data_IF_835816270548
#
_entry.id   IF_835816270548
#
_cell.length_a   1.000
_cell.length_b   1.000
_cell.length_c   1.000
_cell.angle_alpha   90.00
_cell.angle_beta   90.00
_cell.angle_gamma   90.00
#
_symmetry.space_group_name_H-M   'P 1'
#
loop_
_entity.id
_entity.type
_entity.pdbx_description
1 polymer ?
#
# COMPACT_ATOMS: atom_id res chain seq x y z
N UNK A 1 36.40 -50.02 6.99
CA UNK A 1 36.57 -48.67 7.41
C UNK A 1 35.74 -47.92 6.36
N UNK A 2 34.69 -47.65 6.51
CA UNK A 2 33.99 -46.38 5.29
C UNK A 2 32.85 -45.79 5.61
N UNK A 3 31.85 -46.21 6.95
CA UNK A 3 30.90 -45.66 7.62
C UNK A 3 30.60 -44.16 8.29
N UNK A 4 31.62 -43.76 8.58
CA UNK A 4 31.75 -42.09 9.15
C UNK A 4 31.07 -40.94 8.23
N UNK A 5 31.95 -41.00 7.23
CA UNK A 5 31.60 -40.05 6.16
C UNK A 5 30.42 -39.39 5.82
N UNK A 6 29.32 -39.82 5.84
CA UNK A 6 27.92 -39.92 5.21
C UNK A 6 27.20 -39.11 6.29
N UNK A 7 27.83 -38.90 7.75
CA UNK A 7 27.19 -38.14 8.54
C UNK A 7 27.45 -36.89 9.12
N UNK A 8 28.53 -36.51 8.74
CA UNK A 8 29.50 -35.11 8.59
C UNK A 8 28.66 -34.25 6.91
N UNK A 9 28.28 -34.57 6.07
CA UNK A 9 27.36 -34.04 5.05
C UNK A 9 26.13 -33.19 5.28
N UNK A 10 25.39 -33.86 6.06
CA UNK A 10 24.30 -33.81 6.16
C UNK A 10 24.02 -32.50 7.71
N UNK A 11 25.32 -32.89 8.43
CA UNK A 11 24.96 -31.38 9.47
C UNK A 11 25.70 -30.21 9.18
N UNK A 12 26.13 -30.16 7.67
CA UNK A 12 26.99 -28.89 7.25
C UNK A 12 25.95 -27.74 6.45
N UNK A 13 24.74 -28.85 5.78
CA UNK A 13 23.55 -28.15 5.39
C UNK A 13 22.61 -27.66 6.06
N UNK A 14 22.34 -27.92 7.25
CA UNK A 14 21.60 -27.75 8.34
C UNK A 14 21.82 -26.36 9.17
N UNK A 15 23.35 -26.36 9.41
CA UNK A 15 23.98 -24.90 10.08
C UNK A 15 23.65 -23.87 8.96
N UNK A 16 23.88 -23.77 7.87
CA UNK A 16 23.81 -22.74 6.66
C UNK A 16 22.26 -22.34 6.38
N UNK A 17 21.08 -23.50 6.57
CA UNK A 17 19.44 -22.67 6.78
C UNK A 17 19.28 -22.08 7.98
N UNK A 18 20.08 -21.99 9.11
CA UNK A 18 19.78 -21.38 10.49
C UNK A 18 20.59 -20.19 10.58
N UNK A 19 21.76 -19.85 9.83
CA UNK A 19 21.93 -18.79 9.89
C UNK A 19 21.29 -17.92 8.85
N UNK A 20 20.42 -18.51 7.54
CA UNK A 20 20.20 -18.10 6.30
C UNK A 20 18.52 -16.70 7.43
N UNK A 21 18.48 -17.68 7.91
CA UNK A 21 16.81 -17.49 8.42
C UNK A 21 16.81 -16.03 9.77
N UNK A 22 17.91 -16.41 10.54
CA UNK A 22 18.21 -15.41 11.36
C UNK A 22 18.78 -13.60 10.85
N UNK A 23 19.14 -13.94 9.70
CA UNK A 23 20.02 -12.65 8.94
C UNK A 23 19.02 -12.19 8.52
N UNK A 24 17.59 -12.73 8.10
CA UNK A 24 16.33 -12.04 6.46
C UNK A 24 15.49 -11.11 8.31
N UNK A 25 15.97 -11.37 9.53
CA UNK A 25 15.33 -10.34 10.41
C UNK A 25 16.30 -9.72 10.77
N UNK A 26 17.12 -9.20 10.27
CA UNK A 26 18.12 -8.09 10.55
C UNK A 26 18.05 -7.05 9.71
N UNK A 27 17.49 -7.41 8.41
CA UNK A 27 17.39 -6.17 6.85
C UNK A 27 16.05 -6.36 6.89
N UNK A 28 14.98 -5.61 7.71
CA UNK A 28 13.68 -5.24 7.24
C UNK A 28 13.57 -3.89 7.29
N UNK A 29 14.50 -3.34 6.09
CA UNK A 29 14.45 -2.93 5.03
C UNK A 29 12.88 -2.91 4.33
N UNK A 30 12.12 -2.16 5.14
CA UNK A 30 10.20 -1.81 4.53
C UNK A 30 10.91 -0.89 3.53
N UNK A 31 10.90 -0.79 2.41
CA UNK A 31 10.76 0.87 1.01
C UNK A 31 9.69 1.45 2.13
N UNK A 32 9.76 2.69 3.43
CA UNK A 32 9.00 3.34 3.30
C UNK A 32 8.92 4.44 1.82
N UNK A 33 8.35 3.52 0.97
CA UNK A 33 7.70 4.70 0.15
C UNK A 33 6.66 5.23 0.33
N UNK A 34 6.98 6.72 0.57
CA UNK A 34 6.41 7.80 0.67
C UNK A 34 5.47 8.27 0.05
N UNK A 35 3.91 7.54 0.53
CA UNK A 35 3.22 8.26 -0.40
C UNK A 35 3.32 9.85 -0.43
N UNK A 36 3.31 10.21 -1.45
CA UNK A 36 3.61 11.43 -2.07
C UNK A 36 2.57 12.29 -2.10
N UNK A 37 1.70 12.37 -1.14
CA UNK A 37 0.79 13.27 -0.82
C UNK A 37 0.97 14.56 -1.95
N UNK A 38 0.87 14.36 -3.33
CA UNK A 38 1.20 15.82 -3.90
C UNK A 38 -0.03 16.80 -3.76
N UNK A 39 0.05 17.59 -3.19
CA UNK A 39 -0.46 18.78 -3.09
C UNK A 39 -2.14 18.61 -2.25
N UNK A 40 -1.76 17.58 -1.13
CA UNK A 40 -2.79 17.40 -0.22
C UNK A 40 -2.69 18.57 0.60
N UNK A 41 -3.92 18.94 1.25
CA UNK A 41 -4.20 19.97 2.71
C UNK A 41 -3.97 19.66 3.62
N UNK A 42 -3.22 20.24 4.75
CA UNK A 42 -2.95 19.45 6.17
C UNK A 42 -4.18 18.41 6.49
N UNK A 43 -5.19 18.76 6.50
CA UNK A 43 -6.63 18.59 7.09
C UNK A 43 -6.67 16.95 6.23
N UNK A 44 -6.45 16.91 4.95
CA UNK A 44 -6.91 15.59 4.31
C UNK A 44 -5.90 14.42 4.45
N UNK A 45 -4.26 15.11 4.37
CA UNK A 45 -3.49 14.39 5.66
C UNK A 45 -3.70 13.90 6.88
N UNK A 46 -4.29 14.78 7.61
CA UNK A 46 -4.73 14.18 9.11
C UNK A 46 -6.14 13.12 8.82
N UNK A 47 -7.04 13.22 8.04
CA UNK A 47 -8.04 12.36 7.55
C UNK A 47 -7.83 10.72 7.23
N UNK A 48 -6.55 11.09 7.00
CA UNK A 48 -5.97 9.80 6.00
C UNK A 48 -4.93 9.02 7.29
N UNK A 49 -4.64 9.80 8.05
CA UNK A 49 -3.57 9.81 8.72
C UNK A 49 -4.68 9.04 10.10
N UNK A 50 -6.20 9.20 10.25
CA UNK A 50 -6.81 8.80 10.80
C UNK A 50 -7.58 7.41 10.41
N UNK A 51 -7.87 7.29 9.31
CA UNK A 51 -8.47 6.19 8.68
C UNK A 51 -6.97 4.74 8.71
N UNK A 52 -5.79 5.35 8.61
CA UNK A 52 -4.73 4.48 8.90
C UNK A 52 -4.76 4.15 10.14
N UNK A 53 -5.49 4.80 11.49
CA UNK A 53 -5.27 4.38 12.68
C UNK A 53 -6.66 3.53 12.97
N UNK A 54 -7.61 3.64 12.30
CA UNK A 54 -8.69 2.85 12.13
C UNK A 54 -8.63 1.86 11.78
N UNK A 55 -7.87 1.30 10.65
CA UNK A 55 -7.18 -0.04 10.03
C UNK A 55 -6.50 -0.20 11.06
N UNK A 56 -5.84 -0.01 12.01
CA UNK A 56 -4.57 -0.83 13.00
C UNK A 56 -5.99 -1.10 14.07
N UNK A 57 -7.17 -0.48 14.21
CA UNK A 57 -7.64 -0.55 15.15
C UNK A 57 -8.68 -1.70 14.55
N UNK A 58 -8.58 -2.18 13.78
CA UNK A 58 -9.76 -2.85 13.48
C UNK A 58 -11.11 -2.59 12.63
N UNK A 59 -11.01 -1.27 12.56
CA UNK A 59 -12.05 -0.25 12.02
C UNK A 59 -12.13 -0.10 10.82
N UNK A 60 -12.04 -1.09 9.50
CA UNK A 60 -11.90 -1.08 8.29
C UNK A 60 -13.09 -0.54 7.75
N UNK A 61 -14.64 -0.75 8.25
CA UNK A 61 -15.57 -0.10 7.82
C UNK A 61 -14.93 1.50 7.89
N UNK A 62 -14.85 2.03 8.59
CA UNK A 62 -14.71 3.43 8.97
C UNK A 62 -13.74 4.16 8.15
N UNK A 63 -12.44 3.34 8.29
CA UNK A 63 -11.34 3.50 6.97
C UNK A 63 -11.55 3.71 5.86
N UNK A 64 -12.51 2.77 5.19
CA UNK A 64 -13.02 2.65 3.85
C UNK A 64 -13.85 3.87 3.61
N UNK A 65 -14.88 4.36 4.55
CA UNK A 65 -15.76 5.33 4.44
C UNK A 65 -14.87 6.80 4.20
N UNK A 66 -13.99 6.86 4.92
CA UNK A 66 -12.87 8.34 4.90
C UNK A 66 -12.18 8.07 3.54
N UNK A 67 -11.56 7.06 3.18
CA UNK A 67 -10.54 6.73 2.04
C UNK A 67 -11.86 7.27 0.77
N UNK A 68 -13.13 6.29 0.55
CA UNK A 68 -13.60 6.92 -0.35
C UNK A 68 -14.20 8.00 -0.55
N UNK A 69 -14.72 8.75 0.73
CA UNK A 69 -15.50 10.07 0.91
C UNK A 69 -14.17 11.06 0.44
N UNK A 70 -13.08 11.25 1.11
CA UNK A 70 -11.99 11.57 0.27
C UNK A 70 -11.50 11.38 -1.23
N UNK A 71 -11.59 10.66 -1.17
CA UNK A 71 -11.65 10.11 -3.07
C UNK A 71 -12.67 10.91 -4.14
N UNK A 72 -13.62 10.82 -3.57
CA UNK A 72 -14.53 11.70 -4.54
C UNK A 72 -14.45 13.20 -4.32
N UNK A 73 -13.90 13.98 -2.93
CA UNK A 73 -13.67 15.33 -3.10
C UNK A 73 -12.32 15.39 -3.44
N UNK A 74 -11.04 15.22 -4.00
CA UNK A 74 -10.29 15.11 -4.16
C UNK A 74 -9.83 14.86 -5.93
N UNK A 75 -11.02 13.88 -5.98
CA UNK A 75 -11.22 12.96 -7.14
C UNK A 75 -9.73 12.66 -7.58
N UNK A 76 -9.10 12.29 -6.55
CA UNK A 76 -7.94 11.00 -6.43
C UNK A 76 -7.95 9.63 -6.84
N UNK A 77 -7.73 8.51 -7.90
CA UNK A 77 -8.49 7.22 -8.24
C UNK A 77 -7.31 6.58 -7.26
N UNK A 78 -5.94 6.92 -6.58
CA UNK A 78 -5.06 6.19 -5.53
C UNK A 78 -6.06 6.03 -4.30
N UNK A 79 -6.60 6.95 -3.84
CA UNK A 79 -7.57 7.10 -2.70
C UNK A 79 -8.85 6.02 -3.06
N UNK A 80 -9.48 5.71 -4.08
CA UNK A 80 -10.50 5.33 -4.25
C UNK A 80 -10.37 3.43 -5.02
N UNK A 81 -8.81 3.44 -5.37
CA UNK A 81 -8.20 2.32 -4.93
C UNK A 81 -7.95 1.65 -3.82
N UNK A 82 -7.62 2.34 -2.71
CA UNK A 82 -7.05 2.28 -1.20
C UNK A 82 -8.57 1.56 -0.83
N UNK A 83 -9.89 2.40 -0.88
CA UNK A 83 -10.94 2.08 -0.29
C UNK A 83 -11.17 0.36 -0.94
N UNK A 84 -11.30 0.29 -2.20
CA UNK A 84 -11.34 -0.76 -2.23
C UNK A 84 -10.99 -2.18 -2.01
N UNK A 85 -9.16 -2.16 -1.53
CA UNK A 85 -8.40 -2.79 -0.78
C UNK A 85 -8.79 -2.79 0.24
N UNK A 86 -9.22 -2.19 1.10
CA UNK A 86 -9.46 -2.18 2.64
C UNK A 86 -11.25 -3.12 2.40
N UNK A 87 -11.66 -2.76 1.26
CA UNK A 87 -12.83 -3.61 1.64
C UNK A 87 -12.85 -5.16 0.78
N UNK A 88 -11.85 -5.55 0.11
CA UNK A 88 -11.40 -6.62 -0.18
C UNK A 88 -10.63 -7.72 1.22
N UNK A 89 -10.13 -6.43 1.34
CA UNK A 89 -9.49 -7.33 3.26
C UNK A 89 -10.69 -7.67 4.05
N UNK A 90 -11.76 -6.68 3.85
CA UNK A 90 -12.43 -7.20 5.36
C UNK A 90 -13.65 -8.05 4.52
N UNK A 91 -13.71 -8.40 3.74
CA UNK A 91 -14.37 -9.73 3.01
C UNK A 91 -15.68 -8.52 2.59
N UNK A 92 -15.71 -7.71 2.20
CA UNK A 92 -16.99 -6.86 1.72
C UNK A 92 -17.43 -6.71 0.20
N UNK A 93 -17.36 -7.75 -0.27
CA UNK A 93 -17.59 -7.80 -1.68
C UNK A 93 -18.57 -6.44 -2.36
N UNK A 94 -19.82 -6.07 -1.28
CA UNK A 94 -20.53 -5.08 -2.31
C UNK A 94 -19.62 -3.36 -2.45
N UNK A 95 -19.18 -3.62 -0.96
CA UNK A 95 -18.11 -2.57 -0.93
C UNK A 95 -17.16 -2.20 -1.80
N UNK A 96 -16.47 -2.97 -1.66
CA UNK A 96 -15.22 -3.35 -2.83
C UNK A 96 -16.06 -3.03 -4.22
N UNK A 97 -16.63 -3.39 -4.87
CA UNK A 97 -17.59 -3.16 -6.28
C UNK A 97 -17.88 -1.91 -6.44
N UNK A 98 -17.98 -0.97 -5.30
CA UNK A 98 -18.60 0.22 -5.19
C UNK A 98 -17.30 1.36 -5.37
N UNK A 99 -16.04 1.06 -4.92
CA UNK A 99 -14.67 1.54 -4.81
C UNK A 99 -14.49 1.48 -6.02
N UNK A 100 -14.50 0.07 -6.43
CA UNK A 100 -13.58 -0.21 -7.84
C UNK A 100 -14.68 0.46 -8.83
N UNK A 101 -15.93 0.97 -9.00
CA UNK A 101 -16.69 1.98 -9.66
C UNK A 101 -16.03 2.87 -9.60
N UNK A 102 -16.08 3.87 -8.54
CA UNK A 102 -14.95 5.09 -8.29
C UNK A 102 -14.37 4.90 -8.55
N UNK A 103 -13.16 4.02 -8.65
CA UNK A 103 -12.07 4.01 -9.34
C UNK A 103 -11.62 4.19 -10.72
N UNK A 104 -12.72 3.52 -11.65
CA UNK A 104 -12.84 3.17 -12.95
C UNK A 104 -13.70 4.90 -13.13
N UNK A 105 -14.27 5.43 -12.60
CA UNK A 105 -14.60 6.90 -12.54
C UNK A 105 -13.72 7.92 -13.00
N UNK A 106 -13.03 7.82 -11.56
CA UNK A 106 -11.80 9.11 -11.54
C UNK A 106 -10.64 8.55 -12.31
N UNK A 107 -10.74 7.10 -12.54
CA UNK A 107 -9.02 6.95 -13.64
C UNK A 107 -9.14 7.53 -15.08
N UNK A 108 -10.65 7.37 -15.55
CA UNK A 108 -10.81 8.13 -16.91
C UNK A 108 -10.13 9.67 -16.77
N UNK A 109 -9.07 9.71 -18.03
CA UNK A 109 -8.32 10.87 -17.65
C UNK A 109 -9.20 12.42 -17.52
N UNK A 110 -9.16 12.77 -16.37
CA UNK A 110 -9.79 14.38 -16.00
C UNK A 110 -8.31 14.56 -16.41
N UNK A 111 -9.24 15.75 -17.16
CA UNK A 111 -7.87 17.07 -18.07
C UNK A 111 -7.29 17.54 -17.16
N UNK A 112 -6.39 16.77 -15.85
CA UNK A 112 -5.24 17.49 -14.96
C UNK A 112 -4.59 18.02 -15.79
N UNK A 113 -4.45 19.18 -16.81
CA UNK A 113 -3.22 19.35 -17.49
C UNK A 113 -2.64 20.04 -16.47
N UNK A 114 -1.20 19.53 -16.87
CA UNK A 114 -0.28 20.17 -15.78
C UNK A 114 -0.17 22.06 -16.66
N UNK A 115 -1.01 22.76 -16.66
CA UNK A 115 -0.80 24.47 -17.01
C UNK A 115 0.32 24.84 -16.50
N UNK A 116 1.23 24.22 -15.28
CA UNK A 116 2.28 24.94 -15.73
C UNK A 116 3.40 24.61 -16.28
N UNK A 117 3.41 23.18 -16.86
CA UNK A 117 4.36 22.98 -17.89
C UNK A 117 4.90 23.56 -19.42
N UNK A 118 3.83 24.87 -19.95
CA UNK A 118 3.79 24.60 -20.81
C UNK A 118 4.68 26.46 -20.66
N UNK A 119 4.52 26.54 -19.96
CA UNK A 119 5.27 28.54 -19.99
C UNK A 119 7.03 27.95 -19.70
N UNK A 120 7.44 27.25 -19.07
CA UNK A 120 8.82 27.03 -18.90
C UNK A 120 9.71 26.43 -20.49
N UNK A 121 8.67 26.23 -21.74
CA UNK A 121 9.02 25.59 -22.64
C UNK A 121 9.08 26.60 -23.76
N UNK A 122 8.57 27.65 -23.20
CA UNK A 122 8.77 29.06 -24.40
C UNK A 122 9.26 30.12 -23.66
N UNK A 123 10.02 30.02 -22.99
CA UNK A 123 10.84 31.59 -22.30
C UNK A 123 12.51 30.71 -22.46
#
# INVERSE_FOLDING_TARGET
MGNRFTFILAKLRLKHLLLWAAWCCSLGFIPLTSAQTKGATSEQVFEILASEIALQRGEAGLAYQTYLSLARQTADPALAQRAMEIAIAANAADLALIAAQTWDELSKPSQSKPKEVLVTRLG
#
